data_IF_095140311016
#
_entry.id   IF_095140311016
#
_cell.length_a   1.000
_cell.length_b   1.000
_cell.length_c   1.000
_cell.angle_alpha   90.00
_cell.angle_beta   90.00
_cell.angle_gamma   90.00
#
_symmetry.space_group_name_H-M   'P 1'
#
loop_
_entity.id
_entity.type
_entity.pdbx_description
1 polymer ?
#
# COMPACT_ATOMS: atom_id res chain seq x y z
N UNK A 1 -9.68 -10.53 -15.57
CA UNK A 1 -8.71 -10.97 -16.24
C UNK A 1 -6.70 -10.00 -16.09
N UNK A 2 -7.42 -9.29 -17.03
CA UNK A 2 -5.70 -8.07 -17.10
C UNK A 2 -4.95 -8.07 -15.98
N UNK A 3 -5.41 -7.27 -15.13
CA UNK A 3 -5.50 -6.14 -13.85
C UNK A 3 -4.88 -7.17 -12.71
N UNK A 4 -4.99 -8.45 -12.99
CA UNK A 4 -4.23 -9.86 -11.81
C UNK A 4 -3.23 -9.66 -12.84
N UNK A 5 -2.69 -10.16 -13.84
CA UNK A 5 -1.36 -10.23 -14.46
C UNK A 5 -0.49 -8.99 -14.51
N UNK A 6 -0.84 -8.19 -13.93
CA UNK A 6 0.28 -6.86 -14.04
C UNK A 6 1.10 -7.04 -12.80
N UNK A 7 -0.05 -6.88 -11.33
CA UNK A 7 0.28 -7.19 -10.19
C UNK A 7 1.63 -7.94 -10.08
N UNK A 8 1.29 -9.35 -10.68
CA UNK A 8 2.38 -10.86 -10.43
C UNK A 8 3.62 -10.20 -10.75
N UNK A 9 3.61 -9.86 -12.13
CA UNK A 9 4.70 -9.12 -13.01
C UNK A 9 5.26 -7.98 -12.06
N UNK A 10 4.71 -7.23 -11.71
CA UNK A 10 5.33 -6.05 -10.78
C UNK A 10 6.21 -6.80 -9.81
N UNK A 11 5.53 -7.59 -8.76
CA UNK A 11 5.89 -8.41 -8.14
C UNK A 11 6.84 -9.11 -7.96
N UNK A 12 7.30 -10.44 -9.17
CA UNK A 12 7.92 -10.61 -9.63
C UNK A 12 9.13 -10.07 -10.05
N UNK A 13 8.90 -9.04 -10.64
CA UNK A 13 9.86 -7.80 -10.93
C UNK A 13 10.57 -7.39 -9.59
N UNK A 14 10.46 -6.86 -8.66
CA UNK A 14 11.04 -7.08 -6.89
C UNK A 14 11.02 -7.49 -6.44
N UNK A 15 11.02 -8.80 -6.86
CA UNK A 15 11.60 -10.64 -6.27
C UNK A 15 12.88 -10.39 -7.10
N UNK A 16 12.84 -10.44 -7.77
CA UNK A 16 14.18 -10.78 -8.96
C UNK A 16 14.97 -9.64 -8.74
N UNK A 17 14.63 -8.12 -8.81
CA UNK A 17 15.41 -6.79 -8.19
C UNK A 17 16.02 -7.23 -6.92
N UNK A 18 15.50 -7.73 -6.12
CA UNK A 18 15.69 -8.25 -4.69
C UNK A 18 16.99 -9.24 -4.67
N UNK A 19 16.67 -10.35 -5.13
CA UNK A 19 17.36 -11.47 -4.93
C UNK A 19 18.69 -11.20 -6.01
N UNK A 20 18.89 -10.59 -6.99
CA UNK A 20 19.88 -10.38 -7.99
C UNK A 20 20.70 -9.36 -6.86
N UNK A 21 20.09 -8.61 -6.18
CA UNK A 21 20.75 -7.44 -5.92
C UNK A 21 21.23 -7.98 -4.74
N UNK A 22 20.43 -9.10 -3.64
CA UNK A 22 21.18 -10.30 -2.30
C UNK A 22 22.24 -10.37 -3.01
N UNK A 23 22.37 -11.58 -4.08
CA UNK A 23 23.46 -12.26 -5.01
C UNK A 23 24.07 -11.66 -5.41
N UNK A 24 24.09 -10.27 -5.30
CA UNK A 24 25.57 -9.42 -5.57
C UNK A 24 26.14 -9.18 -4.27
N UNK A 25 25.07 -9.01 -3.34
CA UNK A 25 25.58 -8.49 -2.21
C UNK A 25 26.62 -9.72 -1.41
N UNK A 26 26.13 -10.78 -1.53
CA UNK A 26 26.64 -11.82 -0.71
C UNK A 26 26.30 -13.00 -1.35
N UNK A 27 27.68 -13.16 -2.25
CA UNK A 27 27.98 -13.81 -3.65
C UNK A 27 28.12 -15.65 -2.84
N UNK A 28 27.37 -16.55 -2.88
CA UNK A 28 27.16 -18.05 -2.76
C UNK A 28 26.56 -18.15 -1.11
N UNK A 29 25.79 -16.98 -0.81
CA UNK A 29 24.92 -17.10 0.71
C UNK A 29 23.49 -17.14 0.27
N UNK A 30 22.64 -17.81 0.73
CA UNK A 30 20.95 -17.75 0.72
C UNK A 30 20.82 -16.67 1.80
N UNK A 31 19.44 -15.72 1.41
CA UNK A 31 18.57 -14.97 2.58
C UNK A 31 18.41 -16.02 3.78
N UNK A 32 18.87 -15.33 4.81
CA UNK A 32 18.55 -16.28 5.87
C UNK A 32 17.01 -16.49 5.93
N UNK A 33 16.55 -17.41 6.48
CA UNK A 33 15.16 -17.85 6.85
C UNK A 33 15.30 -16.65 8.17
N UNK A 34 14.38 -15.54 8.41
CA UNK A 34 13.97 -14.84 9.21
C UNK A 34 12.52 -15.02 10.15
N UNK A 35 12.46 -15.26 11.48
CA UNK A 35 11.62 -15.66 12.28
C UNK A 35 10.86 -15.24 12.27
N UNK A 36 10.22 -14.28 11.62
CA UNK A 36 8.94 -13.18 11.19
C UNK A 36 8.24 -13.34 10.03
N UNK A 37 7.28 -13.14 10.52
CA UNK A 37 6.39 -13.49 8.87
C UNK A 37 6.47 -12.13 7.75
N UNK A 38 6.52 -12.90 6.82
CA UNK A 38 6.76 -11.61 5.79
C UNK A 38 5.17 -10.83 5.67
N UNK A 39 5.42 -9.73 5.33
CA UNK A 39 4.38 -8.78 5.12
C UNK A 39 3.25 -9.75 4.29
N UNK A 40 3.75 -10.68 3.12
CA UNK A 40 2.52 -11.48 2.93
C UNK A 40 2.21 -12.58 3.39
N UNK A 41 3.19 -13.10 4.54
CA UNK A 41 2.60 -14.15 5.40
C UNK A 41 1.50 -13.55 6.21
N UNK A 42 1.82 -12.05 6.89
CA UNK A 42 0.79 -11.59 7.70
C UNK A 42 -0.70 -10.97 6.76
N UNK A 43 -0.20 -10.57 5.66
CA UNK A 43 -1.81 -10.46 4.80
C UNK A 43 -2.34 -11.69 4.44
N UNK A 44 -1.77 -12.67 3.84
CA UNK A 44 -2.51 -14.08 4.04
C UNK A 44 -3.35 -14.67 5.20
N UNK A 45 -2.57 -14.85 6.60
CA UNK A 45 -3.03 -15.40 7.83
C UNK A 45 -4.11 -14.02 8.16
N UNK A 46 -4.03 -12.97 8.07
CA UNK A 46 -5.32 -12.31 8.35
C UNK A 46 -6.26 -12.38 7.54
N UNK A 47 -7.23 -12.85 7.98
CA UNK A 47 -8.50 -12.80 7.13
C UNK A 47 -9.08 -11.24 7.03
N UNK A 48 -8.53 -10.26 6.23
CA UNK A 48 -9.03 -9.19 6.13
C UNK A 48 -10.70 -9.42 5.26
N UNK A 49 -11.26 -9.97 6.06
CA UNK A 49 -12.78 -9.64 5.74
C UNK A 49 -13.19 -8.16 5.23
N UNK A 50 -12.83 -7.65 3.82
CA UNK A 50 -13.41 -6.60 3.64
C UNK A 50 -14.63 -6.36 3.59
N UNK A 51 -15.30 -5.70 4.95
CA UNK A 51 -16.94 -5.84 5.35
C UNK A 51 -17.28 -4.06 4.85
N UNK A 52 -16.20 -3.40 4.66
CA UNK A 52 -16.99 -2.09 4.78
C UNK A 52 -15.68 -1.40 3.93
N UNK A 53 -16.01 0.45 3.30
CA UNK A 53 -15.23 1.18 2.56
C UNK A 53 -14.43 1.43 4.09
N UNK A 54 -14.59 1.37 4.65
CA UNK A 54 -13.90 1.76 5.62
C UNK A 54 -12.52 0.70 5.76
N UNK A 55 -13.65 -0.38 5.94
CA UNK A 55 -11.70 -1.89 6.45
C UNK A 55 -10.52 -1.62 5.20
N UNK A 56 -11.27 -1.18 3.61
CA UNK A 56 -10.84 -0.72 2.68
C UNK A 56 -9.81 0.09 2.57
N UNK A 57 -10.56 1.60 3.42
CA UNK A 57 -9.12 2.71 3.32
C UNK A 57 -8.37 2.63 4.48
N UNK A 58 -8.59 1.54 5.77
CA UNK A 58 -8.03 1.45 6.79
C UNK A 58 -6.22 0.48 5.94
N UNK A 59 -7.04 -0.65 5.23
CA UNK A 59 -5.72 -1.15 4.35
C UNK A 59 -4.74 -0.33 3.68
N UNK A 60 -5.56 0.57 3.03
CA UNK A 60 -4.72 1.19 2.12
C UNK A 60 -3.82 2.45 2.92
N UNK A 61 -4.21 2.99 3.63
CA UNK A 61 -3.85 3.85 4.82
C UNK A 61 -2.49 2.77 5.25
N UNK A 62 -2.65 1.17 5.74
CA UNK A 62 -1.14 0.59 5.84
C UNK A 62 -0.32 0.53 5.12
N UNK A 63 -0.58 0.16 4.16
CA UNK A 63 0.02 -0.11 2.85
C UNK A 63 0.71 1.51 2.30
N UNK A 64 0.12 2.94 2.14
CA UNK A 64 0.90 3.75 1.94
C UNK A 64 2.06 3.96 3.22
N UNK A 65 1.80 3.40 4.56
CA UNK A 65 3.06 3.76 5.56
C UNK A 65 4.27 2.49 5.06
N UNK A 66 3.74 1.71 4.70
CA UNK A 66 4.67 0.77 4.02
C UNK A 66 5.35 0.66 3.17
N UNK A 67 4.64 1.56 2.02
CA UNK A 67 5.66 2.33 0.77
C UNK A 67 6.48 3.46 1.27
N UNK A 68 6.26 3.88 2.11
CA UNK A 68 6.96 5.33 2.24
C UNK A 68 8.03 4.68 3.25
N UNK A 69 8.04 3.78 4.07
CA UNK A 69 9.27 3.11 5.05
C UNK A 69 10.11 2.41 4.21
N UNK A 70 9.49 1.55 3.29
CA UNK A 70 10.66 0.88 2.48
C UNK A 70 11.54 2.13 1.50
N UNK A 71 10.74 3.17 0.85
CA UNK A 71 11.56 3.96 0.77
C UNK A 71 12.55 4.82 1.26
N UNK A 72 11.96 4.98 2.32
CA UNK A 72 12.95 5.63 3.79
C UNK A 72 14.46 5.14 3.90
N UNK A 73 13.65 3.71 4.26
CA UNK A 73 14.89 2.29 4.04
C UNK A 73 15.82 2.81 2.66
N UNK A 74 15.63 2.29 1.86
CA UNK A 74 16.31 1.84 0.25
C UNK A 74 16.89 3.49 0.34
N UNK A 75 16.53 4.64 0.55
CA UNK A 75 16.75 5.90 0.59
C UNK A 75 18.36 6.11 1.27
N UNK A 76 18.17 5.59 2.94
CA UNK A 76 18.64 5.82 3.64
C UNK A 76 20.37 5.13 3.35
N UNK A 77 20.39 3.28 2.89
CA UNK A 77 20.98 2.27 2.39
C UNK A 77 21.75 2.79 0.98
N UNK A 78 21.16 3.24 0.42
CA UNK A 78 22.06 4.42 -0.93
C UNK A 78 22.59 5.48 -0.40
N UNK A 79 22.24 6.42 0.38
CA UNK A 79 23.49 7.12 1.31
C UNK A 79 24.33 6.26 2.15
N UNK A 80 24.23 5.41 2.42
CA UNK A 80 25.46 4.79 3.52
C UNK A 80 26.57 3.76 2.57
N UNK A 81 26.04 3.28 2.11
CA UNK A 81 26.73 2.02 1.01
C UNK A 81 27.88 3.15 0.14
N UNK A 82 29.50 2.52 0.30
CA UNK A 82 30.00 3.02 0.03
C UNK A 82 30.42 2.33 -1.99
N UNK A 83 29.63 1.43 -1.95
CA UNK A 83 29.83 1.33 -3.18
C UNK A 83 28.85 1.33 -4.41
N UNK A 84 29.40 1.86 -5.26
CA UNK A 84 28.53 2.70 -6.95
C UNK A 84 27.38 2.40 -7.22
N UNK A 85 27.61 0.63 -7.11
CA UNK A 85 26.62 0.19 -8.10
C UNK A 85 25.28 -0.29 -6.55
N UNK A 86 25.93 -0.77 -5.50
CA UNK A 86 24.61 -0.66 -4.74
C UNK A 86 23.87 0.45 -4.43
N UNK A 87 24.56 1.61 -4.46
CA UNK A 87 24.46 2.81 -4.18
C UNK A 87 22.97 3.48 -5.53
N UNK A 88 23.26 2.87 -6.59
CA UNK A 88 22.31 3.15 -8.23
C UNK A 88 21.05 2.02 -7.37
N UNK A 89 21.17 0.82 -7.36
CA UNK A 89 19.93 0.16 -7.05
C UNK A 89 19.34 -0.05 -6.27
N UNK A 90 19.62 0.65 -4.72
CA UNK A 90 19.51 1.52 -3.82
C UNK A 90 18.20 2.30 -3.78
N UNK A 91 18.88 3.70 -4.65
CA UNK A 91 17.73 4.93 -5.18
C UNK A 91 17.01 4.22 -6.18
N UNK A 92 17.64 3.45 -7.18
CA UNK A 92 16.41 2.74 -8.04
C UNK A 92 15.01 2.27 -6.91
N UNK A 93 15.33 1.44 -6.54
CA UNK A 93 14.50 0.56 -5.31
C UNK A 93 13.43 1.72 -4.66
N UNK A 94 14.40 2.61 -3.95
CA UNK A 94 13.62 3.59 -3.50
C UNK A 94 12.90 4.83 -4.47
N UNK A 95 12.82 4.66 -5.74
CA UNK A 95 11.94 5.39 -6.76
C UNK A 95 10.62 4.77 -6.84
N UNK A 96 11.37 3.42 -7.26
CA UNK A 96 10.12 2.53 -7.34
C UNK A 96 8.64 2.59 -6.26
N UNK A 97 9.32 2.68 -4.77
CA UNK A 97 8.12 2.69 -3.66
C UNK A 97 7.62 4.15 -3.56
N UNK A 98 8.47 5.07 -4.17
CA UNK A 98 7.46 6.20 -4.28
C UNK A 98 6.57 6.55 -5.09
N UNK A 99 6.79 5.63 -6.48
CA UNK A 99 5.53 5.59 -7.70
C UNK A 99 4.82 4.35 -6.94
N UNK A 100 5.03 3.55 -6.05
CA UNK A 100 3.85 3.03 -5.42
C UNK A 100 3.01 3.65 -4.43
N UNK A 101 4.02 4.59 -3.66
CA UNK A 101 2.51 5.17 -3.20
C UNK A 101 1.87 6.03 -3.38
N UNK A 102 2.36 7.02 -4.45
CA UNK A 102 1.60 7.34 -4.93
C UNK A 102 0.68 6.87 -5.66
N UNK A 103 0.53 5.76 -6.07
CA UNK A 103 -0.35 4.71 -6.45
C UNK A 103 -1.89 4.49 -5.67
N UNK A 104 -0.85 4.04 -4.16
CA UNK A 104 -2.16 3.94 -3.31
C UNK A 104 -2.84 4.94 -2.70
N UNK A 105 -2.00 6.43 -2.87
CA UNK A 105 -2.52 7.60 -2.22
C UNK A 105 -3.80 7.90 -3.09
N UNK A 106 -3.37 7.73 -4.59
CA UNK A 106 -4.17 7.83 -5.65
C UNK A 106 -6.08 6.90 -5.00
N UNK A 107 -5.81 5.73 -5.09
CA UNK A 107 -6.67 4.70 -4.56
C UNK A 107 -7.39 5.47 -3.69
N UNK A 108 -6.72 5.56 -2.47
CA UNK A 108 -7.27 6.35 -1.04
C UNK A 108 -8.66 7.73 -1.03
N UNK A 109 -7.84 8.34 -2.01
CA UNK A 109 -8.15 9.81 -2.64
C UNK A 109 -9.64 9.31 -3.15
N UNK A 110 -9.68 8.83 -4.25
CA UNK A 110 -11.01 8.48 -4.77
C UNK A 110 -11.76 7.77 -4.14
N UNK A 111 -11.35 6.47 -3.16
CA UNK A 111 -12.57 5.79 -2.39
C UNK A 111 -12.72 6.64 -0.79
N UNK A 112 -11.71 7.80 -0.56
CA UNK A 112 -12.46 8.69 -0.05
C UNK A 112 -13.60 9.51 0.08
N UNK A 113 -13.48 9.89 -1.50
CA UNK A 113 -14.13 11.00 -1.87
C UNK A 113 -15.81 10.00 -2.05
N UNK A 114 -15.58 9.56 -2.46
CA UNK A 114 -16.63 8.11 -2.80
C UNK A 114 -17.76 8.25 -1.45
N UNK A 115 -17.02 7.70 -0.28
CA UNK A 115 -17.26 7.11 1.07
C UNK A 115 -18.22 8.72 1.30
N UNK A 116 -17.33 9.82 1.11
CA UNK A 116 -17.86 11.41 1.80
C UNK A 116 -18.89 11.15 1.32
N UNK A 117 -18.94 11.20 0.05
CA UNK A 117 -20.44 12.13 -1.19
C UNK A 117 -21.44 11.09 -0.14
N UNK A 118 -21.30 9.71 -0.15
CA UNK A 118 -22.26 9.05 0.12
C UNK A 118 -23.21 8.91 1.84
N UNK A 119 -22.17 9.51 2.73
CA UNK A 119 -22.96 10.24 4.25
C UNK A 119 -23.30 10.96 3.91
N UNK A 120 -22.50 12.25 2.80
CA UNK A 120 -23.13 13.47 3.06
C UNK A 120 -24.97 13.33 2.37
N UNK A 121 -25.13 12.19 1.33
CA UNK A 121 -26.53 12.40 0.94
C UNK A 121 -27.27 11.65 2.02
N UNK A 122 -26.77 10.42 2.72
CA UNK A 122 -27.39 9.77 3.56
C UNK A 122 -28.02 10.92 4.94
N UNK A 123 -26.98 11.88 4.96
CA UNK A 123 -27.29 13.24 6.11
C UNK A 123 -28.44 13.68 5.78
N UNK A 124 -28.73 14.73 4.62
CA UNK A 124 -29.32 14.83 3.86
C UNK A 124 -30.50 14.79 4.00
N UNK A 125 -30.77 13.31 3.46
CA UNK A 125 -32.02 12.36 3.74
C UNK A 125 -32.71 12.04 4.99
N UNK A 126 -32.02 12.43 5.82
CA UNK A 126 -32.23 12.21 7.06
C UNK A 126 -32.87 13.42 7.92
N UNK A 127 -32.09 14.11 7.45
CA UNK A 127 -32.50 16.09 7.65
C UNK A 127 -34.10 16.63 7.04
N UNK A 128 -33.91 15.55 5.93
CA UNK A 128 -35.22 16.13 5.20
C UNK A 128 -36.68 15.56 6.24
N UNK A 129 -35.85 13.99 6.40
CA UNK A 129 -37.19 13.48 6.95
C UNK A 129 -37.63 13.76 8.61
N UNK A 130 -36.98 14.61 8.83
CA UNK A 130 -36.77 15.25 10.99
C UNK A 130 -37.70 16.26 10.34
N UNK A 131 -37.44 17.09 9.48
CA UNK A 131 -38.02 18.45 8.95
C UNK A 131 -39.83 18.18 8.54
N UNK A 132 -39.54 17.29 7.85
CA UNK A 132 -41.40 16.67 7.29
C UNK A 132 -42.23 16.29 8.38
N UNK A 133 -41.23 15.44 9.37
CA UNK A 133 -41.70 15.21 10.79
C UNK A 133 -42.41 15.69 11.25
N UNK A 134 -41.64 16.85 11.91
CA UNK A 134 -41.75 17.94 12.44
C UNK A 134 -42.84 19.12 12.37
N UNK A 135 -43.30 19.27 10.48
CA UNK A 135 -43.88 19.71 9.65
C UNK A 135 -45.71 19.27 9.99
N UNK A 136 -45.16 17.77 10.34
CA UNK A 136 -46.34 16.78 10.23
C UNK A 136 -47.20 16.61 11.61
N UNK A 137 -46.87 17.09 12.55
CA UNK A 137 -46.92 17.12 14.26
C UNK A 137 -48.11 18.16 14.45
N UNK A 138 -47.91 19.55 13.67
CA UNK A 138 -48.22 20.69 13.93
C UNK A 138 -49.66 21.59 13.45
#
# INVERSE_FOLDING_TARGET
>A
MKRVEIREKVRESHHKKRMDTFSALFPGEQPPKVPFDSWGTIFEEREYKLRSVKDYLDILEIAMKAEMLAKEIYTYLGKITANVEYKRIFLEIAEDEGEHYAFVENEYKVHSKIKARKSLQELVEELEKDKNAHSAGA
#
